data_IF_649897726798
#
_entry.id   IF_649897726798
#
_cell.length_a   1.000
_cell.length_b   1.000
_cell.length_c   1.000
_cell.angle_alpha   90.00
_cell.angle_beta   90.00
_cell.angle_gamma   90.00
#
_symmetry.space_group_name_H-M   'P 1'
#
loop_
_entity.id
_entity.type
_entity.pdbx_description
1 polymer ?
#
# COMPACT_ATOMS: atom_id res chain seq x y z
N UNK A 1 -32.83 -16.71 15.39
CA UNK A 1 -31.81 -16.60 15.15
C UNK A 1 -30.87 -17.08 15.86
N UNK A 2 -29.80 -18.29 14.78
CA UNK A 2 -29.16 -19.08 15.56
C UNK A 2 -27.61 -18.50 15.76
N UNK A 3 -26.94 -18.56 16.70
CA UNK A 3 -25.72 -17.91 17.42
C UNK A 3 -24.66 -18.29 15.93
N UNK A 4 -24.46 -17.68 15.09
CA UNK A 4 -23.42 -17.90 14.37
C UNK A 4 -21.93 -18.42 15.15
N UNK A 5 -22.03 -19.59 13.82
CA UNK A 5 -20.83 -20.55 14.48
C UNK A 5 -19.69 -19.66 14.36
N UNK A 6 -18.75 -19.63 15.51
CA UNK A 6 -17.56 -18.92 15.61
C UNK A 6 -16.18 -20.40 16.03
N UNK A 7 -15.19 -19.80 15.04
CA UNK A 7 -14.26 -21.08 15.44
C UNK A 7 -12.84 -20.47 15.89
N UNK A 8 -11.84 -21.21 16.55
CA UNK A 8 -10.77 -20.31 17.55
C UNK A 8 -9.56 -20.48 16.05
N UNK A 9 -9.08 -19.67 15.92
CA UNK A 9 -7.36 -19.71 15.12
C UNK A 9 -6.55 -19.57 15.91
N UNK A 10 -5.83 -20.43 15.83
CA UNK A 10 -4.05 -20.24 16.44
C UNK A 10 -3.37 -19.92 15.05
N UNK A 11 -2.61 -19.21 15.59
CA UNK A 11 -1.26 -18.72 14.37
C UNK A 11 0.38 -18.60 14.60
N UNK A 12 0.45 -19.79 14.17
CA UNK A 12 2.03 -20.22 14.68
C UNK A 12 3.79 -19.17 13.50
N UNK A 13 4.87 -19.13 14.38
CA UNK A 13 5.02 -19.07 14.95
C UNK A 13 4.70 -17.82 16.11
N UNK A 14 3.55 -16.87 16.17
CA UNK A 14 3.60 -15.40 16.59
C UNK A 14 2.55 -15.92 17.91
N UNK A 15 1.65 -17.12 18.12
CA UNK A 15 1.24 -17.59 19.30
C UNK A 15 -0.30 -17.01 19.50
N UNK A 16 -0.85 -15.75 18.41
CA UNK A 16 -1.97 -15.23 18.32
C UNK A 16 -3.37 -16.11 18.32
N UNK A 17 -4.02 -16.05 19.01
CA UNK A 17 -5.24 -16.56 18.67
C UNK A 17 -6.37 -15.74 18.18
N UNK A 18 -7.13 -16.06 17.80
CA UNK A 18 -8.45 -14.82 17.26
C UNK A 18 -9.69 -15.85 16.79
N UNK A 19 -11.16 -15.62 16.86
CA UNK A 19 -11.76 -15.63 16.32
C UNK A 19 -12.69 -15.73 14.77
N UNK A 20 -12.72 -16.57 14.35
CA UNK A 20 -13.60 -16.85 13.18
C UNK A 20 -14.65 -16.99 12.73
N UNK A 21 -15.70 -16.11 12.22
CA UNK A 21 -17.28 -15.97 12.18
C UNK A 21 -17.18 -16.76 11.18
N UNK A 22 -18.64 -17.46 11.15
CA UNK A 22 -19.30 -18.06 9.65
C UNK A 22 -19.20 -17.09 8.61
N UNK A 23 -18.98 -17.65 7.99
CA UNK A 23 -19.03 -16.61 6.53
C UNK A 23 -18.01 -15.68 6.00
N UNK A 24 -17.11 -15.10 7.25
CA UNK A 24 -15.84 -14.49 6.91
C UNK A 24 -14.92 -15.12 6.49
N UNK A 25 -13.63 -14.47 5.97
CA UNK A 25 -12.40 -15.21 6.14
C UNK A 25 -11.42 -15.37 6.73
N UNK A 26 -10.38 -15.71 6.88
CA UNK A 26 -9.12 -15.66 7.83
C UNK A 26 -8.78 -14.71 8.34
N UNK A 27 -8.93 -13.76 6.84
CA UNK A 27 -7.94 -12.68 6.79
C UNK A 27 -9.18 -11.38 7.39
N UNK A 28 -10.45 -11.54 6.80
CA UNK A 28 -10.85 -10.52 7.37
C UNK A 28 -11.45 -11.10 9.09
N UNK A 29 -11.63 -12.15 9.52
CA UNK A 29 -11.45 -12.07 10.92
C UNK A 29 -10.08 -11.71 11.52
N UNK A 30 -8.66 -11.69 10.72
CA UNK A 30 -7.92 -10.60 11.29
C UNK A 30 -7.76 -9.61 11.68
N UNK A 31 -8.20 -9.15 10.66
CA UNK A 31 -8.58 -7.81 10.19
C UNK A 31 -9.32 -6.77 11.00
N UNK A 32 -10.74 -7.76 11.64
CA UNK A 32 -11.59 -6.98 12.49
C UNK A 32 -11.18 -6.98 13.76
N UNK A 33 -10.58 -8.61 14.33
CA UNK A 33 -9.93 -8.19 15.25
C UNK A 33 -8.43 -7.33 15.82
N UNK A 34 -7.78 -6.38 14.62
CA UNK A 34 -6.43 -5.30 14.77
C UNK A 34 -5.58 -6.72 14.52
N UNK A 35 -5.67 -7.49 13.96
CA UNK A 35 -4.44 -8.71 13.99
C UNK A 35 -3.73 -7.96 11.79
N UNK A 36 -2.64 -7.61 11.92
CA UNK A 36 -2.15 -6.99 11.06
C UNK A 36 -1.22 -8.26 10.06
N UNK A 37 -2.25 -9.14 9.64
CA UNK A 37 -1.57 -10.27 8.60
C UNK A 37 -1.35 -9.79 7.31
N UNK A 38 0.12 -10.63 6.59
CA UNK A 38 0.39 -10.01 5.55
C UNK A 38 -0.09 -10.42 4.43
N UNK A 39 -0.48 -9.38 3.62
CA UNK A 39 -1.70 -9.23 2.64
C UNK A 39 -1.57 -8.37 1.42
N UNK A 40 -1.54 -8.59 0.25
CA UNK A 40 -1.83 -7.58 -1.25
C UNK A 40 -3.45 -7.08 -1.38
N UNK A 41 -3.68 -7.94 -3.00
CA UNK A 41 -4.95 -8.05 -3.39
C UNK A 41 -6.38 -8.32 -2.73
N UNK A 42 -6.28 -9.55 -1.62
CA UNK A 42 -7.25 -9.78 -0.70
C UNK A 42 -8.27 -10.61 -1.19
N UNK A 43 -7.34 -10.46 -2.99
CA UNK A 43 -9.07 -11.67 -3.77
C UNK A 43 -8.04 -12.89 -4.55
N UNK A 44 -6.83 -13.42 -3.59
CA UNK A 44 -6.59 -14.71 -4.14
C UNK A 44 -5.61 -15.01 -5.01
N UNK A 45 -5.23 -13.44 -5.75
CA UNK A 45 -4.47 -13.07 -7.28
C UNK A 45 -3.09 -13.07 -6.95
N UNK A 46 -2.36 -12.81 -5.60
CA UNK A 46 -0.84 -12.11 -5.36
C UNK A 46 0.19 -13.61 -4.68
N UNK A 47 -0.81 -14.02 -3.49
CA UNK A 47 0.09 -14.82 -3.07
C UNK A 47 0.59 -14.57 -1.72
N UNK A 48 0.75 -13.19 -1.47
CA UNK A 48 0.90 -12.58 -0.01
C UNK A 48 0.63 -12.76 1.12
N UNK A 49 -0.50 -13.61 1.19
CA UNK A 49 -1.45 -13.76 2.49
C UNK A 49 -0.93 -15.45 2.59
N UNK A 50 0.05 -15.86 1.88
CA UNK A 50 0.22 -17.40 1.86
C UNK A 50 0.95 -18.57 3.09
N UNK A 51 -0.02 -18.86 3.91
CA UNK A 51 0.14 -19.44 4.51
C UNK A 51 0.57 -21.01 4.99
N UNK A 52 0.67 -22.00 5.74
CA UNK A 52 0.30 -23.35 5.66
C UNK A 52 -0.86 -23.95 7.16
N UNK A 53 -1.48 -24.56 6.27
CA UNK A 53 -2.80 -25.19 7.53
C UNK A 53 -2.16 -26.16 7.92
N UNK A 54 -1.90 -26.28 9.75
CA UNK A 54 -1.44 -27.48 10.32
C UNK A 54 -2.17 -28.36 10.70
N UNK A 55 -3.61 -27.84 11.38
CA UNK A 55 -4.44 -28.77 11.61
C UNK A 55 -6.23 -27.96 11.33
N UNK A 56 -7.13 -28.59 11.48
CA UNK A 56 -8.63 -28.16 10.94
C UNK A 56 -9.58 -28.43 9.42
N UNK A 57 -10.45 -28.41 9.52
CA UNK A 57 -11.37 -28.00 8.11
C UNK A 57 -11.21 -26.75 7.70
N UNK A 58 -11.41 -26.65 6.46
CA UNK A 58 -11.50 -25.27 5.40
C UNK A 58 -12.36 -25.95 4.47
N UNK A 59 -12.83 -24.15 3.78
CA UNK A 59 -12.62 -24.12 2.41
C UNK A 59 -12.12 -22.91 1.92
N UNK A 60 -11.56 -23.03 0.42
CA UNK A 60 -11.16 -22.12 -0.04
C UNK A 60 -11.74 -22.21 -0.98
N UNK A 61 -12.00 -20.19 -1.11
CA UNK A 61 -12.74 -19.98 -2.25
C UNK A 61 -12.01 -19.29 -3.60
N UNK A 62 -12.53 -19.05 -4.50
CA UNK A 62 -12.05 -19.06 -5.68
C UNK A 62 -10.28 -18.36 -5.75
N UNK A 63 -9.35 -18.91 -6.29
CA UNK A 63 -7.76 -17.79 -6.41
C UNK A 63 -7.60 -18.08 -7.58
N UNK A 64 -6.36 -17.86 -7.86
CA UNK A 64 -5.41 -18.15 -9.00
C UNK A 64 -4.58 -19.12 -9.03
N UNK A 65 -4.07 -19.86 -9.74
CA UNK A 65 -3.27 -21.10 -9.25
C UNK A 65 -1.96 -20.08 -9.74
N UNK A 66 -1.47 -18.99 -9.64
CA UNK A 66 -0.55 -18.10 -9.81
C UNK A 66 -0.19 -17.71 -8.78
N UNK A 67 -1.09 -17.65 -7.74
CA UNK A 67 -0.92 -17.49 -6.26
C UNK A 67 -1.11 -18.58 -5.14
N UNK A 68 -1.46 -19.61 -5.69
CA UNK A 68 -1.57 -21.07 -4.61
C UNK A 68 -1.32 -22.55 -6.32
N UNK A 69 -0.26 -22.54 -6.75
CA UNK A 69 0.01 -23.91 -7.37
C UNK A 69 -0.34 -24.81 -6.61
N UNK A 70 -0.97 -25.87 -7.68
CA UNK A 70 -1.21 -27.09 -7.17
C UNK A 70 -0.82 -27.87 -6.30
N UNK A 71 0.47 -28.61 -6.17
CA UNK A 71 1.84 -28.72 -5.30
C UNK A 71 1.88 -27.82 -4.15
N UNK A 72 1.57 -26.82 -4.21
CA UNK A 72 1.81 -26.34 -2.72
C UNK A 72 0.54 -25.93 -1.79
N UNK A 73 -1.02 -26.41 -2.39
CA UNK A 73 -2.33 -26.94 -2.10
C UNK A 73 -2.08 -28.39 -1.32
N UNK A 74 -1.03 -29.17 -2.53
CA UNK A 74 -1.48 -30.44 -2.04
C UNK A 74 -0.37 -30.80 -0.82
N UNK A 75 0.58 -29.50 -0.64
CA UNK A 75 1.84 -29.57 0.59
C UNK A 75 0.70 -28.66 1.92
N UNK A 76 -0.76 -28.31 1.62
CA UNK A 76 -1.37 -28.07 2.96
C UNK A 76 -1.07 -26.57 3.10
N UNK A 77 -0.76 -25.56 1.72
CA UNK A 77 -0.35 -24.10 1.68
C UNK A 77 -1.82 -23.50 1.22
N UNK A 78 -2.13 -22.59 2.07
CA UNK A 78 -3.74 -21.91 1.82
C UNK A 78 -3.26 -20.19 2.02
N UNK A 79 -4.52 -19.65 1.15
CA UNK A 79 -4.52 -18.15 1.04
C UNK A 79 -5.70 -17.32 1.94
N UNK A 80 -5.19 -16.83 2.93
CA UNK A 80 -5.55 -16.52 4.53
C UNK A 80 -7.08 -15.57 3.84
N UNK A 81 -6.77 -14.99 3.23
CA UNK A 81 -7.51 -14.35 2.10
C UNK A 81 -8.98 -15.01 1.34
N UNK A 82 -8.71 -15.98 0.87
CA UNK A 82 -9.70 -17.21 0.63
C UNK A 82 -10.38 -18.35 0.92
N UNK A 83 -9.68 -18.46 2.45
CA UNK A 83 -9.96 -19.58 3.62
C UNK A 83 -10.91 -19.36 4.46
N UNK A 84 -12.57 -20.13 4.16
CA UNK A 84 -13.07 -20.03 5.71
C UNK A 84 -12.79 -21.24 6.58
N UNK A 85 -13.10 -20.62 7.58
CA UNK A 85 -12.97 -22.25 8.64
C UNK A 85 -14.27 -22.95 8.94
N UNK A 86 -14.35 -24.30 9.17
CA UNK A 86 -15.28 -25.37 9.28
C UNK A 86 -15.00 -25.82 10.35
N UNK A 87 -13.87 -25.73 11.45
CA UNK A 87 -13.48 -26.32 12.51
C UNK A 87 -12.51 -25.22 12.87
N UNK A 88 -12.17 -25.19 14.55
CA UNK A 88 -10.93 -25.01 14.84
C UNK A 88 -9.82 -25.03 14.08
N UNK A 89 -8.86 -23.89 13.84
CA UNK A 89 -7.56 -23.81 13.07
C UNK A 89 -6.24 -23.84 13.56
N UNK A 90 -5.23 -24.61 13.34
CA UNK A 90 -3.65 -23.81 13.22
C UNK A 90 -3.44 -23.68 12.06
N UNK A 91 -2.93 -22.56 12.13
CA UNK A 91 -1.75 -22.18 11.13
C UNK A 91 -0.38 -21.63 10.93
N UNK A 92 0.77 -22.26 10.21
CA UNK A 92 1.63 -21.58 10.31
C UNK A 92 2.17 -20.44 9.27
N UNK A 93 2.14 -19.28 9.84
CA UNK A 93 2.63 -18.23 8.90
C UNK A 93 3.78 -17.95 8.22
N UNK A 94 3.82 -18.10 7.41
CA UNK A 94 5.08 -18.23 6.23
C UNK A 94 6.24 -16.71 6.28
N UNK A 95 5.11 -15.76 6.28
CA UNK A 95 5.52 -14.41 6.10
C UNK A 95 5.03 -13.76 7.42
N UNK A 96 5.50 -13.27 8.23
CA UNK A 96 4.64 -12.28 9.02
C UNK A 96 5.94 -11.34 9.46
N UNK A 97 5.47 -9.82 9.91
CA UNK A 97 6.18 -8.86 10.77
C UNK A 97 5.94 -8.48 11.96
N UNK A 98 6.18 -8.66 13.00
CA UNK A 98 6.20 -8.47 14.50
C UNK A 98 5.95 -6.82 14.60
N UNK A 99 6.70 -6.34 14.24
CA UNK A 99 6.51 -4.84 14.23
C UNK A 99 4.95 -4.32 13.67
N UNK A 100 4.60 -4.60 12.53
CA UNK A 100 3.15 -4.69 12.46
C UNK A 100 1.89 -5.20 13.55
N UNK A 101 2.36 -6.47 13.40
CA UNK A 101 1.65 -7.29 14.32
C UNK A 101 1.47 -6.25 15.68
N UNK A 102 2.42 -5.98 15.89
CA UNK A 102 2.32 -5.07 17.45
C UNK A 102 1.78 -3.46 17.15
N UNK A 103 1.41 -2.89 16.52
CA UNK A 103 0.96 -1.88 15.95
C UNK A 103 -0.17 -2.07 15.29
N UNK A 104 -0.54 -3.05 15.04
CA UNK A 104 -2.03 -3.32 13.78
C UNK A 104 -3.48 -2.50 15.08
N UNK A 105 -4.25 -2.00 13.64
CA UNK A 105 -5.30 -1.09 13.62
C UNK A 105 -6.53 -1.43 13.47
N UNK A 106 -8.01 -2.29 14.35
CA UNK A 106 -8.16 -2.77 13.57
C UNK A 106 -9.55 -2.04 12.14
N UNK A 107 -9.89 -2.90 11.13
CA UNK A 107 -10.61 -2.12 10.58
C UNK A 107 -11.66 -2.09 10.52
N UNK A 108 -12.35 -1.01 10.32
CA UNK A 108 -13.59 -0.50 10.48
C UNK A 108 -13.91 0.51 9.41
N UNK A 109 -15.70 0.41 8.96
CA UNK A 109 -16.07 0.74 8.36
C UNK A 109 -16.86 2.09 8.52
N UNK A 110 -16.44 3.38 7.98
CA UNK A 110 -16.72 4.93 8.16
C UNK A 110 -17.71 5.07 6.70
N UNK A 111 -18.83 6.55 7.14
CA UNK A 111 -19.37 6.93 6.32
C UNK A 111 -18.45 8.49 6.05
N UNK A 112 -18.07 8.71 4.27
CA UNK A 112 -17.80 9.33 3.97
C UNK A 112 -18.21 10.88 3.17
N UNK A 113 -17.67 12.06 3.11
CA UNK A 113 -18.36 12.91 1.95
C UNK A 113 -17.19 13.80 1.21
N UNK A 114 -17.54 13.48 0.11
CA UNK A 114 -16.34 14.45 -0.92
C UNK A 114 -16.48 15.44 -0.64
N UNK A 115 -15.23 16.41 -0.73
CA UNK A 115 -14.64 17.29 -0.22
C UNK A 115 -14.31 18.46 -1.48
N UNK A 116 -13.52 17.88 -2.49
CA UNK A 116 -13.30 18.03 -3.30
C UNK A 116 -12.50 17.34 -4.63
N UNK A 117 -12.34 17.11 -5.43
CA UNK A 117 -11.66 16.62 -6.25
C UNK A 117 -11.01 17.25 -7.47
N UNK A 118 -9.11 17.23 -7.43
CA UNK A 118 -8.43 18.45 -8.38
C UNK A 118 -7.81 17.54 -9.18
N UNK A 119 -7.24 18.27 -10.21
CA UNK A 119 -6.56 18.06 -11.16
C UNK A 119 -4.95 17.85 -10.80
N UNK A 120 -4.07 17.53 -10.71
CA UNK A 120 -2.78 17.21 -10.93
C UNK A 120 -2.24 17.07 -12.10
N UNK A 121 -1.85 16.35 -12.72
CA UNK A 121 -1.87 16.26 -14.27
C UNK A 121 -3.18 15.91 -15.49
N UNK A 122 -2.60 16.06 -16.18
CA UNK A 122 -3.50 15.02 -17.25
C UNK A 122 -4.46 13.89 -16.52
N UNK A 123 -4.11 13.43 -16.19
CA UNK A 123 -4.43 11.59 -15.55
C UNK A 123 -4.40 11.64 -14.54
N UNK A 124 -3.46 12.25 -13.43
CA UNK A 124 -3.56 12.54 -12.07
C UNK A 124 -4.63 13.25 -11.55
N UNK A 125 -5.55 12.72 -10.68
CA UNK A 125 -6.61 13.77 -9.62
C UNK A 125 -5.99 13.67 -8.04
N UNK A 126 -6.20 14.65 -7.63
CA UNK A 126 -5.79 14.22 -5.89
C UNK A 126 -7.86 14.25 -5.73
N UNK A 127 -8.27 13.47 -4.55
CA UNK A 127 -9.85 13.18 -4.03
C UNK A 127 -9.72 13.39 -2.39
N UNK A 128 -10.00 14.59 -1.83
CA UNK A 128 -10.23 14.50 -0.28
C UNK A 128 -11.59 14.59 -0.06
N UNK A 129 -11.70 13.51 1.15
CA UNK A 129 -12.93 13.48 1.75
C UNK A 129 -12.78 13.66 2.94
N UNK A 130 -14.20 14.03 3.77
CA UNK A 130 -14.18 14.15 5.08
C UNK A 130 -15.24 12.83 6.17
N UNK A 131 -14.68 12.45 6.75
CA UNK A 131 -15.29 10.93 7.30
C UNK A 131 -16.07 11.59 8.61
N UNK A 132 -17.40 10.66 8.70
CA UNK A 132 -18.15 11.04 9.95
C UNK A 132 -17.25 10.60 11.30
N UNK A 133 -16.44 10.28 11.26
CA UNK A 133 -15.43 9.58 12.79
C UNK A 133 -13.84 9.73 12.27
N UNK A 134 -13.17 9.86 13.41
CA UNK A 134 -11.81 9.55 13.42
C UNK A 134 -11.12 8.38 12.91
N UNK A 135 -10.48 8.04 12.08
CA UNK A 135 -9.99 6.87 11.36
C UNK A 135 -8.36 7.15 11.87
N UNK A 136 -7.82 6.35 12.36
CA UNK A 136 -6.41 6.00 12.71
C UNK A 136 -5.89 5.74 11.72
N UNK A 137 -4.67 5.70 10.96
CA UNK A 137 -3.89 4.83 10.62
C UNK A 137 -2.29 5.66 10.62
N UNK A 138 -1.25 4.53 9.82
CA UNK A 138 0.04 4.78 9.57
C UNK A 138 0.18 5.11 8.21
N UNK A 139 1.14 6.22 8.21
CA UNK A 139 1.74 6.54 7.00
C UNK A 139 1.98 5.42 6.14
N UNK A 140 1.27 5.49 4.60
CA UNK A 140 1.10 4.62 3.57
C UNK A 140 0.57 3.55 3.42
N UNK A 141 -0.53 3.30 4.26
CA UNK A 141 -1.73 2.72 4.55
C UNK A 141 -2.46 2.99 3.43
N UNK A 142 -3.39 2.16 3.28
CA UNK A 142 -4.67 2.63 2.48
C UNK A 142 -6.04 2.14 3.05
N UNK A 143 -6.50 2.51 2.22
CA UNK A 143 -8.32 2.23 2.49
C UNK A 143 -9.40 1.71 0.90
N UNK A 144 -10.15 1.29 1.43
CA UNK A 144 -11.26 0.57 -0.15
C UNK A 144 -12.12 2.03 0.60
N UNK A 145 -12.43 2.41 -0.96
CA UNK A 145 -12.96 3.32 -0.96
C UNK A 145 -14.27 2.76 -1.84
N UNK A 146 -15.61 2.55 -1.46
CA UNK A 146 -16.95 2.26 -2.29
C UNK A 146 -17.83 3.29 -2.70
N UNK A 147 -17.84 3.49 -3.68
CA UNK A 147 -19.23 4.17 -4.10
C UNK A 147 -20.77 3.25 -4.44
N UNK A 148 -21.72 3.87 -3.72
CA UNK A 148 -22.76 3.21 -3.34
C UNK A 148 -23.39 3.57 -4.26
N UNK A 149 -23.47 4.67 -5.27
CA UNK A 149 -24.35 5.11 -6.29
C UNK A 149 -23.65 4.02 -7.45
N UNK A 150 -22.62 3.85 -7.79
CA UNK A 150 -22.14 3.04 -8.91
C UNK A 150 -21.60 1.76 -8.59
N UNK A 151 -22.20 1.18 -7.31
CA UNK A 151 -21.66 0.21 -6.84
C UNK A 151 -19.94 -0.38 -7.03
N UNK A 152 -19.02 0.54 -6.48
CA UNK A 152 -17.68 0.44 -7.66
C UNK A 152 -17.10 0.23 -5.43
N UNK A 153 -16.50 -0.64 -5.57
CA UNK A 153 -15.11 -0.49 -4.84
C UNK A 153 -13.95 -0.43 -5.60
N UNK A 154 -12.68 0.36 -4.73
CA UNK A 154 -11.39 0.21 -5.00
C UNK A 154 -10.44 0.70 -4.09
N UNK A 155 -9.45 -0.31 -4.03
CA UNK A 155 -8.51 0.31 -2.99
C UNK A 155 -7.70 1.53 -3.12
N UNK A 156 -7.32 2.29 -2.53
CA UNK A 156 -6.51 3.50 -2.62
C UNK A 156 -5.77 3.72 -1.41
N UNK A 157 -4.50 4.22 -1.66
CA UNK A 157 -3.44 4.73 -0.83
C UNK A 157 -4.01 5.77 -0.31
N UNK A 158 -3.17 6.37 0.97
CA UNK A 158 -3.78 7.71 1.54
C UNK A 158 -2.50 8.38 1.38
N UNK A 159 -2.77 9.93 1.09
CA UNK A 159 -1.48 10.21 0.44
C UNK A 159 -1.29 11.77 1.80
N UNK A 160 -2.55 11.83 2.77
CA UNK A 160 -1.94 12.98 3.95
C UNK A 160 -1.20 12.22 4.81
N UNK A 161 -0.10 12.67 5.90
CA UNK A 161 -0.03 12.04 6.64
C UNK A 161 -1.19 12.10 8.16
N UNK A 162 -0.95 10.93 8.69
CA UNK A 162 -1.40 11.13 9.75
C UNK A 162 -1.69 12.25 10.86
N UNK A 163 -2.64 12.27 11.65
CA UNK A 163 -2.76 13.42 12.36
C UNK A 163 -4.27 14.39 12.23
N UNK A 164 -4.63 14.38 10.89
CA UNK A 164 -6.04 14.91 10.88
C UNK A 164 -7.10 13.81 10.79
N UNK A 165 -7.78 12.54 11.99
CA UNK A 165 -8.09 11.60 12.13
C UNK A 165 -9.16 11.46 10.89
N UNK A 166 -10.32 12.69 11.00
CA UNK A 166 -11.44 12.84 9.93
C UNK A 166 -11.21 13.18 8.20
N UNK A 167 -9.99 14.13 7.84
CA UNK A 167 -9.84 14.27 6.67
C UNK A 167 -8.93 13.09 5.72
N UNK A 168 -9.07 12.49 4.75
CA UNK A 168 -8.28 11.61 4.02
C UNK A 168 -8.23 12.21 2.47
N UNK A 169 -7.05 12.24 2.03
CA UNK A 169 -6.76 12.40 0.95
C UNK A 169 -6.02 11.58 0.01
N UNK A 170 -6.57 11.35 -1.17
CA UNK A 170 -5.97 10.38 -2.31
C UNK A 170 -5.33 11.03 -3.68
N UNK A 171 -4.10 10.34 -4.30
CA UNK A 171 -3.19 10.50 -5.27
C UNK A 171 -4.18 9.44 -6.63
N UNK A 172 -5.16 9.92 -7.30
CA UNK A 172 -5.62 8.64 -7.92
C UNK A 172 -5.55 8.98 -9.45
N UNK A 173 -4.68 7.86 -10.17
CA UNK A 173 -4.44 7.93 -11.80
C UNK A 173 -5.94 7.45 -12.17
N UNK A 174 -6.38 8.34 -13.26
CA UNK A 174 -6.74 8.11 -14.47
C UNK A 174 -6.95 6.99 -15.12
N UNK A 175 -7.70 5.73 -15.17
CA UNK A 175 -7.58 4.66 -16.44
C UNK A 175 -8.53 4.98 -17.54
N UNK A 176 -8.65 4.94 -18.90
CA UNK A 176 -9.15 4.52 -19.79
C UNK A 176 -10.17 3.62 -19.31
N UNK A 177 -11.48 3.55 -19.42
CA UNK A 177 -12.79 2.72 -18.79
C UNK A 177 -12.27 2.10 -17.72
N UNK A 178 -11.52 3.01 -16.63
CA UNK A 178 -11.38 2.83 -15.29
C UNK A 178 -12.80 2.84 -14.69
N UNK A 179 -13.91 1.86 -13.90
CA UNK A 179 -14.52 2.17 -12.99
C UNK A 179 -14.83 2.84 -12.21
N UNK A 180 -13.91 3.10 -11.09
CA UNK A 180 -13.87 4.12 -10.45
C UNK A 180 -13.17 5.38 -10.95
N UNK A 181 -12.04 5.51 -11.59
CA UNK A 181 -11.28 6.38 -11.69
C UNK A 181 -11.92 7.78 -12.95
N UNK A 182 -12.79 6.95 -13.81
CA UNK A 182 -13.50 7.73 -14.76
C UNK A 182 -14.76 8.39 -14.34
N UNK A 183 -15.04 8.36 -12.61
CA UNK A 183 -16.24 8.92 -11.95
C UNK A 183 -15.76 10.14 -11.39
N UNK A 184 -14.27 10.21 -11.14
CA UNK A 184 -13.22 11.41 -10.51
C UNK A 184 -13.79 12.94 -11.76
N UNK A 185 -13.84 12.96 -12.87
CA UNK A 185 -14.05 14.17 -13.51
C UNK A 185 -16.14 14.34 -13.78
N UNK A 186 -16.84 14.49 -12.58
CA UNK A 186 -17.79 14.44 -12.61
C UNK A 186 -18.91 13.97 -11.58
N UNK A 187 -18.72 12.97 -11.24
CA UNK A 187 -19.67 11.57 -10.49
C UNK A 187 -19.34 12.42 -9.48
N UNK A 188 -17.77 12.17 -9.05
CA UNK A 188 -17.51 12.88 -7.42
C UNK A 188 -17.51 13.91 -7.28
N UNK A 189 -18.65 14.55 -7.33
CA UNK A 189 -18.47 16.36 -6.36
C UNK A 189 -18.74 16.14 -5.16
N UNK A 190 -18.26 17.69 -4.81
CA UNK A 190 -18.31 17.62 -3.18
C UNK A 190 -20.06 17.41 -3.06
N UNK A 191 -19.84 16.98 -1.43
CA UNK A 191 -21.30 16.37 -1.41
C UNK A 191 -21.73 14.75 -1.37
N UNK A 192 -20.87 14.31 -2.47
CA UNK A 192 -21.05 12.73 -2.71
C UNK A 192 -20.86 11.85 -1.66
N UNK A 193 -21.75 10.78 -1.58
CA UNK A 193 -21.51 9.57 -0.64
C UNK A 193 -20.10 8.72 -0.58
N UNK A 194 -19.58 8.28 -0.30
CA UNK A 194 -18.48 7.41 0.01
C UNK A 194 -18.43 6.45 1.57
N UNK A 195 -17.76 5.37 1.24
CA UNK A 195 -18.44 4.40 1.89
C UNK A 195 -16.93 3.68 1.96
N UNK A 196 -16.05 4.38 3.15
CA UNK A 196 -14.67 3.96 3.57
C UNK A 196 -14.64 2.63 4.62
N UNK A 197 -13.85 1.50 3.93
CA UNK A 197 -13.30 0.33 4.80
C UNK A 197 -11.51 0.27 4.73
N UNK A 198 -11.25 0.25 6.13
CA UNK A 198 -9.95 0.19 6.31
C UNK A 198 -9.37 0.78 7.80
N UNK A 199 -7.97 0.92 8.52
CA UNK A 199 -7.21 1.16 7.44
C UNK A 199 -6.38 -0.32 7.02
N UNK A 200 -5.59 -0.78 5.81
CA UNK A 200 -5.24 -1.92 5.26
C UNK A 200 -2.92 -1.09 4.90
N UNK A 201 -2.50 -2.51 4.85
CA UNK A 201 -1.75 -2.69 4.38
C UNK A 201 -0.72 -2.64 5.57
N UNK A 202 0.84 -3.12 4.67
CA UNK A 202 2.22 -3.44 5.48
C UNK A 202 3.07 -2.85 4.60
N UNK A 203 2.74 -1.64 3.94
CA UNK A 203 3.71 -0.90 3.57
C UNK A 203 3.94 0.74 4.53
N UNK A 204 4.10 1.04 5.57
CA UNK A 204 4.07 1.86 6.26
C UNK A 204 4.93 2.45 6.58
N UNK A 205 5.01 3.78 7.16
CA UNK A 205 6.75 4.32 7.84
C UNK A 205 6.97 3.36 8.82
N UNK A 206 7.73 3.42 9.18
CA UNK A 206 8.62 2.78 10.21
C UNK A 206 9.32 3.91 11.54
N UNK A 207 9.08 3.90 12.07
CA UNK A 207 9.76 4.82 13.18
C UNK A 207 11.09 4.21 14.20
N UNK A 208 12.16 5.24 14.41
CA UNK A 208 12.94 5.07 15.35
C UNK A 208 14.24 4.45 14.34
N UNK A 209 14.32 4.59 13.31
CA UNK A 209 15.31 4.21 12.15
C UNK A 209 15.70 5.49 11.96
N UNK A 210 17.49 5.27 12.08
CA UNK A 210 18.71 6.45 11.63
C UNK A 210 19.10 6.62 10.81
N UNK A 211 19.19 5.58 10.03
CA UNK A 211 19.93 5.52 8.58
C UNK A 211 18.86 5.73 7.17
N UNK A 212 19.84 6.20 6.43
CA UNK A 212 18.51 6.31 4.90
C UNK A 212 17.37 5.90 4.65
N UNK A 213 16.22 6.93 4.65
CA UNK A 213 14.77 6.44 3.98
C UNK A 213 14.75 6.28 2.50
N UNK A 214 14.78 5.55 1.92
CA UNK A 214 14.69 4.99 0.37
C UNK A 214 13.35 5.07 -0.02
N UNK A 215 13.04 6.22 -0.88
CA UNK A 215 11.22 6.07 -1.54
C UNK A 215 11.69 5.77 -2.67
N UNK A 216 10.80 5.15 -3.36
CA UNK A 216 10.71 4.81 -4.99
C UNK A 216 9.35 4.93 -5.28
N UNK A 217 8.89 5.33 -6.24
CA UNK A 217 7.50 5.30 -7.10
C UNK A 217 7.41 6.24 -8.37
N UNK A 218 6.45 6.13 -8.84
CA UNK A 218 5.69 6.47 -9.85
C UNK A 218 4.60 6.60 -10.60
N UNK A 219 3.96 7.41 -10.71
CA UNK A 219 2.41 8.09 -11.44
C UNK A 219 2.04 8.01 -10.14
N UNK A 220 0.50 7.88 -9.04
CA UNK A 220 -0.19 7.38 -8.76
C UNK A 220 0.24 6.76 -7.23
N UNK A 221 2.01 5.90 -7.50
CA UNK A 221 2.52 6.10 -6.21
C UNK A 221 3.42 7.08 -5.38
N UNK A 222 2.72 8.21 -5.72
CA UNK A 222 3.02 9.14 -5.16
C UNK A 222 2.20 8.97 -3.49
N UNK A 223 1.39 8.68 -3.82
CA UNK A 223 -0.06 8.62 -2.37
C UNK A 223 0.39 8.36 -1.46
N UNK A 224 1.30 7.19 -1.21
CA UNK A 224 1.44 6.61 -0.08
C UNK A 224 3.08 6.92 0.34
N UNK A 225 3.30 7.67 -0.36
CA UNK A 225 5.18 7.93 -0.31
C UNK A 225 4.62 9.40 0.02
N UNK A 226 3.89 10.06 -0.19
CA UNK A 226 3.96 11.24 -0.04
C UNK A 226 3.37 11.73 1.47
N UNK A 227 2.52 10.32 2.08
CA UNK A 227 2.44 10.36 3.40
C UNK A 227 3.22 9.83 4.04
N UNK A 228 4.08 8.63 3.77
CA UNK A 228 5.15 8.76 4.27
C UNK A 228 6.18 9.78 4.46
N UNK A 229 6.64 10.24 3.33
CA UNK A 229 7.36 12.09 3.18
C UNK A 229 7.23 12.83 4.13
N UNK A 230 5.88 13.37 4.78
CA UNK A 230 5.72 14.34 5.61
C UNK A 230 5.10 13.81 6.61
N UNK A 231 4.75 12.56 6.88
CA UNK A 231 4.80 11.82 7.90
C UNK A 231 6.44 12.02 8.82
N UNK A 232 7.08 11.61 7.94
CA UNK A 232 8.44 11.95 8.33
C UNK A 232 9.19 13.36 8.93
N UNK A 233 9.07 14.13 8.01
CA UNK A 233 9.21 15.54 8.48
C UNK A 233 8.50 16.21 9.39
N UNK A 234 7.25 15.47 9.83
CA UNK A 234 6.68 15.81 10.80
C UNK A 234 7.16 15.26 12.57
N UNK A 235 7.75 14.17 12.31
CA UNK A 235 8.30 13.03 13.42
C UNK A 235 8.96 13.74 14.31
N UNK A 236 10.01 14.86 13.64
CA UNK A 236 11.07 15.46 14.58
C UNK A 236 12.17 14.22 14.36
N UNK A 237 12.37 13.20 13.73
CA UNK A 237 13.36 12.12 13.81
C UNK A 237 14.21 12.98 12.45
N UNK A 238 15.62 12.34 12.60
CA UNK A 238 16.66 13.48 12.34
C UNK A 238 17.20 12.28 11.09
N UNK A 239 16.97 11.67 10.00
CA UNK A 239 17.47 10.86 8.95
C UNK A 239 17.34 11.12 7.43
N UNK A 240 18.29 10.50 6.87
CA UNK A 240 18.74 10.90 5.52
C UNK A 240 17.41 10.22 4.71
N UNK A 241 16.52 11.41 3.39
CA UNK A 241 15.72 10.86 2.36
C UNK A 241 16.07 10.74 1.17
N UNK A 242 16.07 10.24 0.62
CA UNK A 242 16.27 10.02 -0.79
C UNK A 242 15.01 9.89 -1.59
N UNK A 243 14.34 10.35 -2.25
CA UNK A 243 12.65 9.99 -2.41
C UNK A 243 13.50 10.02 -4.59
N UNK A 244 13.41 8.35 -5.06
CA UNK A 244 13.59 8.60 -6.56
C UNK A 244 11.65 8.66 -6.81
N UNK A 245 11.72 9.45 -7.84
CA UNK A 245 10.71 9.46 -8.52
C UNK A 245 10.60 9.61 -10.55
N UNK A 246 9.86 8.42 -10.90
CA UNK A 246 9.74 7.84 -12.05
C UNK A 246 9.01 8.73 -12.38
N UNK A 247 8.66 9.20 -14.24
CA UNK A 247 7.87 10.01 -14.61
C UNK A 247 8.06 9.68 -16.07
N UNK A 248 7.08 9.71 -17.41
CA UNK A 248 7.08 9.53 -18.55
C UNK A 248 7.87 11.13 -18.84
N UNK A 249 7.44 12.00 -18.97
CA UNK A 249 7.64 13.21 -19.37
C UNK A 249 7.47 14.59 -18.05
N UNK A 250 8.21 15.88 -18.18
CA UNK A 250 7.86 16.92 -17.65
C UNK A 250 6.35 16.84 -16.92
N UNK A 251 5.54 16.61 -18.07
CA UNK A 251 4.12 17.14 -17.77
C UNK A 251 3.29 15.97 -16.80
N UNK A 252 4.01 14.65 -16.55
CA UNK A 252 4.16 13.92 -15.46
C UNK A 252 4.37 14.21 -13.98
N UNK A 253 4.91 14.99 -14.17
CA UNK A 253 5.79 15.70 -12.32
C UNK A 253 4.76 16.56 -12.26
N UNK A 254 4.54 16.64 -11.01
CA UNK A 254 3.53 16.98 -10.07
C UNK A 254 4.12 17.23 -8.41
N UNK A 255 3.22 17.74 -8.00
CA UNK A 255 3.69 18.45 -6.26
C UNK A 255 5.17 18.87 -6.25
N UNK A 256 6.00 19.66 -7.23
CA UNK A 256 7.36 19.83 -6.78
C UNK A 256 7.32 20.82 -6.06
N UNK A 257 6.71 21.90 -5.41
CA UNK A 257 6.93 22.77 -4.88
C UNK A 257 6.47 22.30 -3.62
N UNK A 258 5.64 21.25 -3.38
CA UNK A 258 5.30 21.03 -1.86
C UNK A 258 6.25 19.93 -1.84
N UNK A 259 6.83 19.29 -2.40
CA UNK A 259 8.18 18.15 -2.19
C UNK A 259 9.44 19.35 -2.05
N UNK A 260 9.68 20.13 -2.37
CA UNK A 260 11.03 21.27 -2.57
C UNK A 260 10.65 21.79 -0.35
N UNK A 261 9.13 22.36 0.02
CA UNK A 261 8.68 22.86 0.91
C UNK A 261 9.05 22.20 1.73
N UNK A 262 8.95 20.39 1.56
CA UNK A 262 8.77 19.46 2.67
C UNK A 262 10.56 18.76 2.92
N UNK A 263 11.15 19.00 1.64
CA UNK A 263 12.87 19.13 1.59
C UNK A 263 13.28 19.81 2.54
N UNK A 264 12.76 20.78 2.76
CA UNK A 264 13.59 22.17 3.69
C UNK A 264 13.46 21.45 5.00
N UNK A 265 12.84 20.66 5.36
CA UNK A 265 12.58 20.58 6.91
C UNK A 265 12.92 19.18 7.31
N UNK A 266 13.84 18.49 5.94
CA UNK A 266 14.35 17.60 6.19
C UNK A 266 15.70 17.78 5.96
N UNK A 267 16.81 17.30 7.01
CA UNK A 267 18.05 17.88 7.22
C UNK A 267 19.66 17.54 5.98
N UNK A 268 18.96 16.21 5.40
CA UNK A 268 19.49 15.36 4.40
C UNK A 268 17.99 14.80 3.46
N UNK A 269 18.09 15.58 2.63
CA UNK A 269 16.75 15.06 1.44
C UNK A 269 17.00 15.76 -0.03
N UNK A 270 17.03 14.22 -0.61
CA UNK A 270 17.24 14.16 -2.17
C UNK A 270 15.77 14.06 -2.60
N UNK A 271 15.56 15.02 -3.49
CA UNK A 271 14.74 14.51 -4.81
C UNK A 271 15.17 13.92 -5.98
N UNK A 272 15.23 12.86 -6.03
CA UNK A 272 15.63 12.64 -7.80
C UNK A 272 14.50 11.96 -8.84
N UNK A 273 14.00 13.07 -9.45
CA UNK A 273 13.00 12.83 -10.76
C UNK A 273 13.98 12.26 -11.52
N UNK A 274 13.55 10.99 -12.51
CA UNK A 274 13.80 10.82 -13.84
C UNK A 274 12.64 10.62 -15.07
N UNK A 275 13.14 10.99 -15.96
CA UNK A 275 12.11 10.92 -17.20
C UNK A 275 12.69 9.71 -17.94
N UNK A 276 11.83 8.83 -18.65
CA UNK A 276 11.95 7.66 -19.23
C UNK A 276 11.41 7.84 -21.13
N UNK A 277 11.15 9.18 -21.28
CA UNK A 277 10.75 9.43 -22.16
C UNK A 277 11.25 11.26 -22.70
N UNK A 278 12.03 11.74 -22.01
CA UNK A 278 12.23 13.14 -21.72
C UNK A 278 12.78 13.13 -23.48
N UNK A 279 12.32 14.68 -23.73
CA UNK A 279 12.84 14.83 -25.39
C UNK A 279 14.09 15.31 -25.13
N UNK A 280 15.32 15.12 -26.26
CA UNK A 280 16.39 15.79 -25.88
C UNK A 280 16.95 17.48 -26.00
N UNK A 281 15.82 18.04 -26.57
CA UNK A 281 15.46 19.85 -26.03
C UNK A 281 14.63 20.50 -25.69
N UNK A 282 14.08 19.47 -24.69
CA UNK A 282 13.13 19.58 -23.23
C UNK A 282 13.83 20.53 -21.96
N UNK A 283 14.85 20.94 -22.28
CA UNK A 283 15.69 21.46 -21.30
C UNK A 283 15.49 19.98 -19.68
N UNK A 284 15.80 19.54 -20.00
CA UNK A 284 15.68 18.43 -18.55
C UNK A 284 16.96 18.21 -18.24
N UNK A 285 17.48 18.65 -17.19
CA UNK A 285 18.87 18.62 -16.50
C UNK A 285 19.09 17.19 -15.35
N UNK A 286 17.95 16.97 -15.21
CA UNK A 286 17.85 15.74 -14.05
C UNK A 286 17.90 14.17 -14.68
N UNK A 287 17.53 13.26 -14.13
CA UNK A 287 18.19 11.92 -14.49
C UNK A 287 17.38 11.31 -15.21
N UNK A 288 17.38 10.41 -16.17
CA UNK A 288 17.03 10.15 -17.24
C UNK A 288 17.28 8.41 -17.51
N UNK A 289 15.85 7.82 -18.23
CA UNK A 289 15.56 6.55 -17.61
C UNK A 289 14.31 6.21 -17.02
N UNK A 290 14.53 4.63 -17.25
CA UNK A 290 13.58 3.67 -16.05
C UNK A 290 14.31 4.17 -14.82
N UNK A 291 12.68 4.36 -13.75
CA UNK A 291 13.46 4.43 -12.26
C UNK A 291 14.34 3.35 -11.26
N UNK A 292 13.98 2.06 -11.73
CA UNK A 292 15.01 1.51 -11.55
C UNK A 292 16.52 1.64 -11.68
N UNK A 293 16.32 1.58 -12.87
CA UNK A 293 17.66 1.98 -13.82
C UNK A 293 18.44 3.56 -12.92
N UNK A 294 17.96 4.07 -12.84
CA UNK A 294 18.46 5.26 -11.56
C UNK A 294 18.86 4.73 -10.56
N UNK A 295 18.05 4.35 -9.88
CA UNK A 295 18.49 3.50 -8.41
C UNK A 295 19.57 2.62 -8.44
N UNK A 296 19.76 1.64 -9.76
CA UNK A 296 20.69 1.30 -9.50
C UNK A 296 21.90 1.52 -9.73
N UNK A 297 22.02 3.00 -10.69
CA UNK A 297 23.38 3.64 -10.82
C UNK A 297 23.73 4.40 -10.23
N UNK A 298 22.72 4.60 -8.94
CA UNK A 298 23.38 5.15 -7.94
C UNK A 298 23.75 4.17 -6.04
N UNK A 299 23.10 3.20 -6.66
CA UNK A 299 23.68 1.94 -5.68
C UNK A 299 25.02 1.66 -6.47
N UNK A 300 25.58 1.60 -7.43
CA UNK A 300 26.65 1.16 -7.87
C UNK A 300 27.49 2.23 -7.73
N UNK A 301 27.23 3.90 -7.29
CA UNK A 301 27.93 5.12 -7.23
C UNK A 301 28.31 4.75 -5.49
N UNK A 302 27.70 3.86 -4.60
CA UNK A 302 27.92 4.40 -3.40
C UNK A 302 26.98 5.18 -2.51
N UNK A 303 25.91 5.93 -3.84
CA UNK A 303 25.10 6.70 -2.98
C UNK A 303 24.20 6.17 -1.87
N UNK A 304 23.58 4.80 -2.00
CA UNK A 304 22.57 4.36 -1.09
C UNK A 304 23.53 3.88 -0.27
N UNK A 305 24.65 3.15 0.32
CA UNK A 305 25.34 2.91 1.47
C UNK A 305 24.99 3.03 2.68
N UNK A 306 24.55 4.40 3.61
CA UNK A 306 23.80 4.43 4.61
C UNK A 306 22.25 4.15 4.38
N UNK A 307 21.68 3.35 3.02
CA UNK A 307 20.18 3.17 3.35
C UNK A 307 19.52 1.93 4.48
N UNK A 308 19.11 2.03 5.14
CA UNK A 308 18.29 1.51 6.03
C UNK A 308 16.98 1.05 6.17
N UNK A 309 15.87 1.71 5.09
CA UNK A 309 15.00 0.67 5.07
C UNK A 309 14.72 1.67 3.54
N UNK A 310 13.54 0.47 2.75
CA UNK A 310 12.74 1.44 1.68
C UNK A 310 11.16 1.09 1.43
N UNK A 311 10.91 1.69 0.56
CA UNK A 311 9.62 2.56 0.38
C UNK A 311 9.13 2.48 -0.92
N UNK A 312 8.22 1.12 -1.82
CA UNK A 312 8.17 1.32 -3.33
C UNK A 312 6.92 0.98 -3.64
N UNK A 313 6.76 2.16 -4.23
CA UNK A 313 4.98 1.88 -4.81
C UNK A 313 4.53 2.70 -5.87
N UNK A 314 3.71 1.50 -6.49
CA UNK A 314 3.39 2.22 -8.34
C UNK A 314 2.98 0.79 -8.98
N UNK A 315 2.83 1.31 -10.36
CA UNK A 315 2.43 -0.03 -10.78
C UNK A 315 3.36 -1.32 -11.07
N UNK A 316 2.59 -2.22 -11.30
CA UNK A 316 3.43 -3.80 -10.83
C UNK A 316 4.71 -4.05 -11.80
N UNK A 317 4.69 -3.50 -12.80
CA UNK A 317 6.29 -3.86 -13.74
C UNK A 317 7.55 -2.60 -13.24
N UNK A 318 6.70 -1.61 -12.84
CA UNK A 318 7.75 -0.61 -12.11
C UNK A 318 8.53 -1.15 -10.70
N UNK A 319 7.71 -1.91 -9.76
CA UNK A 319 7.84 -2.49 -8.79
C UNK A 319 8.49 -3.76 -8.78
N UNK A 320 8.56 -4.79 -10.09
CA UNK A 320 9.02 -6.13 -10.53
C UNK A 320 10.55 -5.31 -10.70
N UNK A 321 10.66 -4.25 -11.06
CA UNK A 321 11.99 -3.79 -11.89
C UNK A 321 12.88 -3.55 -10.47
N UNK A 322 12.16 -2.51 -9.58
CA UNK A 322 12.85 -2.00 -8.30
C UNK A 322 13.07 -2.97 -7.34
N UNK A 323 12.63 -3.63 -6.89
CA UNK A 323 12.72 -5.03 -5.90
C UNK A 323 13.78 -5.25 -5.96
N UNK A 324 14.43 -6.34 -7.43
CA UNK A 324 15.90 -6.78 -7.59
C UNK A 324 17.04 -6.10 -7.43
N UNK A 325 16.69 -4.88 -7.59
CA UNK A 325 17.85 -3.53 -7.24
C UNK A 325 18.10 -3.48 -5.89
N UNK A 326 16.90 -3.03 -5.06
CA UNK A 326 16.68 -2.88 -3.63
C UNK A 326 17.35 -4.40 -3.03
N UNK A 327 17.11 -5.43 -3.47
CA UNK A 327 17.75 -6.78 -2.67
C UNK A 327 19.00 -6.44 -2.69
N UNK A 328 19.63 -6.31 -3.58
CA UNK A 328 21.40 -6.17 -4.01
C UNK A 328 22.03 -4.69 -3.26
N UNK A 329 21.03 -3.86 -2.39
CA UNK A 329 21.45 -3.00 -1.34
C UNK A 329 21.87 -3.62 -0.20
N UNK A 330 22.27 -3.05 0.81
CA UNK A 330 22.80 -2.82 2.12
C UNK A 330 21.25 -3.00 3.05
N UNK A 331 20.27 -2.86 2.51
CA UNK A 331 18.83 -2.88 3.24
C UNK A 331 18.26 -4.46 3.62
N UNK A 332 18.52 -4.48 4.84
CA UNK A 332 17.29 -5.98 5.13
C UNK A 332 16.32 -6.13 4.18
N UNK A 333 16.26 -7.70 3.81
CA UNK A 333 14.78 -7.63 2.69
C UNK A 333 13.73 -7.78 3.44
N UNK A 334 13.51 -7.59 4.82
CA UNK A 334 12.65 -7.74 5.15
C UNK A 334 12.49 -6.11 6.15
N UNK A 335 13.12 -4.80 5.35
CA UNK A 335 13.22 -4.01 5.33
C UNK A 335 12.88 -2.99 3.89
N UNK A 336 12.67 -3.84 3.26
CA UNK A 336 11.67 -3.74 1.81
C UNK A 336 10.53 -3.59 2.11
N UNK A 337 10.17 -2.43 2.03
CA UNK A 337 8.41 -1.95 1.99
C UNK A 337 7.82 -1.89 0.65
N UNK A 338 6.93 -2.50 0.17
CA UNK A 338 6.39 -2.42 -1.41
C UNK A 338 4.16 -2.63 -1.34
N UNK A 339 4.00 -1.32 -2.12
CA UNK A 339 2.40 -1.69 -2.69
C UNK A 339 2.80 -1.67 -4.17
N UNK A 340 1.95 -2.95 -5.06
CA UNK A 340 1.95 -3.13 -5.91
C UNK A 340 0.30 -2.46 -6.30
N UNK A 341 0.34 -1.49 -6.98
CA UNK A 341 -1.04 -0.92 -7.92
C UNK A 341 -1.23 -1.83 -9.15
N UNK A 342 -2.17 -3.04 -8.48
CA UNK A 342 -2.93 -4.04 -9.46
C UNK A 342 -4.25 -3.49 -9.60
N UNK A 343 -4.38 -3.48 -11.12
CA UNK A 343 -5.86 -3.13 -11.23
C UNK A 343 -6.85 -4.20 -11.05
N UNK A 344 -7.80 -3.98 -10.44
CA UNK A 344 -9.01 -4.90 -9.92
C UNK A 344 -9.32 -5.74 -11.23
N UNK A 345 -9.46 -7.14 -11.04
CA UNK A 345 -9.72 -7.78 -12.13
C UNK A 345 -12.07 -7.71 -12.26
N UNK A 346 -12.32 -7.14 -13.39
CA UNK A 346 -13.59 -6.96 -13.89
C UNK A 346 -14.34 -8.27 -13.16
#
# INVERSE_FOLDING_TARGET
MGDAQVYKVRLEPVGVEMDVEEGETVLEAAFRQGIALMHGCKEGQCGSCKSRLIGGDIELLKYSTFALPDYERETEHVLLCRTHAFSDLEIELLNFDEELLSRAIPVKTYSATVIETKALTHDIRQLDIELDQPLRFWAGQYVDLTLPAASVTRSFSMSNAPGDERRLSFIIKKYPDGAFSSLLDGALAPGEAVVVKGPYGACSRRAGRSGAMVLVGGGSGMSPLWSILTDQARSGESRPVRFYYGARAKADLFMLDEIAAIGERISDFQFIPALSHGAPDDGWEGETGLIHEVVQRHLRAGRLADAEDAYTCGPPPMIDAVLPVLRMSSIEPEHIYFDKFTPATR
#
